data_IF_525565811287
#
_entry.id   IF_525565811287
#
_cell.length_a   1.000
_cell.length_b   1.000
_cell.length_c   1.000
_cell.angle_alpha   90.00
_cell.angle_beta   90.00
_cell.angle_gamma   90.00
#
_symmetry.space_group_name_H-M   'P 1'
#
loop_
_entity.id
_entity.type
_entity.pdbx_description
1 polymer ?
#
# COMPACT_ATOMS: atom_id res chain seq x y z
N UNK A 1 59.49 38.74 -68.71
CA UNK A 1 58.93 38.01 -67.54
C UNK A 1 58.02 38.49 -67.50
N UNK A 2 56.73 37.84 -67.90
CA UNK A 2 54.91 38.17 -67.36
C UNK A 2 54.19 38.72 -66.36
N UNK A 3 53.61 39.87 -66.23
CA UNK A 3 53.17 40.21 -65.62
C UNK A 3 51.41 39.57 -65.23
N UNK A 4 50.96 39.65 -64.34
CA UNK A 4 50.09 39.81 -63.34
C UNK A 4 49.96 39.60 -62.07
N UNK A 5 49.19 40.58 -61.12
CA UNK A 5 48.12 41.44 -61.39
C UNK A 5 46.94 41.78 -60.00
N UNK A 6 47.44 43.18 -59.29
CA UNK A 6 46.52 44.18 -58.92
C UNK A 6 45.56 43.22 -58.19
N UNK A 7 44.99 43.95 -56.53
CA UNK A 7 44.24 44.50 -56.02
C UNK A 7 44.66 44.87 -54.79
N UNK A 8 43.88 46.16 -54.73
CA UNK A 8 44.43 47.13 -53.53
C UNK A 8 42.92 46.51 -52.93
N UNK A 9 43.36 46.31 -51.13
CA UNK A 9 42.20 46.01 -50.29
C UNK A 9 41.88 47.45 -49.52
N UNK A 10 40.47 47.70 -49.66
CA UNK A 10 39.55 48.83 -48.72
C UNK A 10 39.40 47.85 -47.75
N UNK A 11 39.78 49.09 -46.78
CA UNK A 11 39.70 48.83 -45.49
C UNK A 11 38.00 49.45 -44.63
N UNK A 12 37.03 48.17 -44.54
CA UNK A 12 35.52 48.53 -44.17
C UNK A 12 36.01 47.69 -42.79
N UNK A 13 36.38 48.43 -41.49
CA UNK A 13 35.73 47.87 -40.64
C UNK A 13 34.30 47.41 -40.12
N UNK A 14 33.88 45.92 -40.11
CA UNK A 14 32.92 45.96 -39.88
C UNK A 14 33.02 45.41 -38.19
N UNK A 15 31.64 46.34 -37.61
CA UNK A 15 31.41 45.52 -36.24
C UNK A 15 30.80 44.45 -36.29
N UNK A 16 31.15 43.51 -35.47
CA UNK A 16 29.83 42.46 -35.04
C UNK A 16 28.98 42.73 -34.22
N UNK A 17 27.41 43.35 -34.93
CA UNK A 17 26.22 43.26 -34.14
C UNK A 17 26.21 41.78 -34.27
N UNK A 18 26.64 40.86 -33.65
CA UNK A 18 25.88 39.52 -33.22
C UNK A 18 26.51 38.98 -31.39
N UNK A 19 25.92 40.18 -31.08
CA UNK A 19 25.74 39.42 -29.53
C UNK A 19 24.56 40.36 -28.55
N UNK A 20 23.82 40.18 -29.44
CA UNK A 20 22.30 40.86 -28.86
C UNK A 20 21.31 39.56 -28.81
N UNK A 21 21.25 38.83 -29.00
CA UNK A 21 20.19 37.83 -29.23
C UNK A 21 20.49 36.38 -28.52
N UNK A 22 20.40 36.33 -27.18
CA UNK A 22 20.76 35.16 -26.18
C UNK A 22 20.12 35.89 -24.67
N UNK A 23 19.42 36.61 -24.77
CA UNK A 23 18.62 36.51 -23.99
C UNK A 23 17.52 35.60 -23.40
N UNK A 24 17.98 34.59 -21.93
CA UNK A 24 17.28 33.44 -21.90
C UNK A 24 15.77 33.78 -21.73
N UNK A 25 14.83 33.98 -22.44
CA UNK A 25 13.69 34.11 -21.97
C UNK A 25 13.52 33.41 -21.41
N UNK A 26 13.72 33.77 -19.75
CA UNK A 26 13.31 33.30 -18.38
C UNK A 26 11.74 33.69 -18.32
N UNK A 27 11.12 32.49 -18.86
CA UNK A 27 9.23 32.13 -18.51
C UNK A 27 9.34 32.58 -17.16
N UNK A 28 9.24 33.19 -16.50
CA UNK A 28 9.06 33.89 -15.19
C UNK A 28 7.54 33.05 -15.38
N UNK A 29 7.69 32.32 -14.70
CA UNK A 29 5.93 31.50 -14.24
C UNK A 29 5.17 32.30 -13.66
N UNK A 30 4.56 32.85 -13.77
CA UNK A 30 3.96 33.80 -13.31
C UNK A 30 2.88 33.00 -12.50
N UNK A 31 2.56 32.60 -11.43
CA UNK A 31 1.62 31.85 -10.43
C UNK A 31 0.39 32.54 -10.76
N UNK A 32 -1.04 31.48 -12.06
CA UNK A 32 -1.78 32.16 -11.62
C UNK A 32 -2.76 32.49 -10.46
N UNK A 33 -2.77 34.09 -10.04
CA UNK A 33 -3.58 34.47 -9.30
C UNK A 33 -4.78 33.88 -9.32
N UNK A 34 -5.26 32.89 -7.96
CA UNK A 34 -6.65 32.64 -7.93
C UNK A 34 -8.21 34.02 -7.65
N UNK A 35 -9.16 33.44 -7.99
CA UNK A 35 -9.91 34.94 -8.10
C UNK A 35 -10.59 34.55 -6.53
N UNK A 36 -10.80 36.02 -5.89
CA UNK A 36 -11.87 35.85 -4.36
C UNK A 36 -13.22 34.75 -4.78
N UNK A 37 -13.97 34.66 -5.97
CA UNK A 37 -14.43 32.80 -6.05
C UNK A 37 -14.18 31.76 -6.23
N UNK A 38 -12.69 31.66 -5.97
CA UNK A 38 -11.68 30.17 -6.08
C UNK A 38 -11.87 29.70 -4.79
N UNK A 39 -12.07 28.29 -4.94
CA UNK A 39 -12.25 27.03 -3.88
C UNK A 39 -11.32 26.00 -4.14
N UNK A 40 -10.94 25.55 -3.31
CA UNK A 40 -10.14 24.23 -2.97
C UNK A 40 -10.99 23.54 -2.16
N UNK A 41 -10.60 22.04 -2.76
CA UNK A 41 -12.03 21.25 -2.00
C UNK A 41 -11.19 19.96 -1.67
N UNK A 42 -11.21 18.20 -0.82
CA UNK A 42 -10.74 17.60 -0.82
C UNK A 42 -11.78 17.04 -1.48
N UNK A 43 -11.68 16.04 -2.49
CA UNK A 43 -11.75 14.69 -3.18
C UNK A 43 -11.48 13.49 -2.45
N UNK A 44 -12.88 13.18 -1.86
CA UNK A 44 -12.92 11.68 -2.02
C UNK A 44 -13.73 10.41 -2.10
N UNK A 45 -12.67 9.82 -2.52
CA UNK A 45 -13.60 8.32 -3.72
C UNK A 45 -13.47 6.95 -2.87
N UNK A 46 -14.71 6.76 -2.77
CA UNK A 46 -14.83 5.19 -1.88
C UNK A 46 -14.50 4.09 -2.49
N UNK A 47 -14.55 2.98 -1.77
CA UNK A 47 -13.83 1.98 -2.09
C UNK A 47 -13.58 1.21 -3.62
N UNK A 48 -13.06 0.97 -4.41
CA UNK A 48 -13.45 0.26 -5.56
C UNK A 48 -13.42 -1.52 -5.57
N UNK A 49 -13.52 -1.96 -6.43
CA UNK A 49 -13.66 -3.60 -6.47
C UNK A 49 -12.24 -4.11 -7.20
N UNK A 50 -11.17 -3.64 -7.59
CA UNK A 50 -10.38 -3.81 -8.28
C UNK A 50 -9.15 -3.74 -7.01
N UNK A 51 -7.95 -4.51 -6.42
CA UNK A 51 -7.48 -4.37 -5.19
C UNK A 51 -6.28 -3.50 -5.10
N UNK A 52 -6.17 -2.44 -5.84
CA UNK A 52 -5.17 -1.50 -5.93
C UNK A 52 -6.39 -0.17 -5.52
N UNK A 53 -7.74 -0.07 -5.82
CA UNK A 53 -8.44 0.58 -5.09
C UNK A 53 -9.51 0.64 -3.91
N UNK A 54 -9.03 -0.69 -3.76
CA UNK A 54 -9.65 -1.26 -2.22
C UNK A 54 -9.88 -0.25 -1.02
N UNK A 55 -8.69 0.69 -0.97
CA UNK A 55 -8.68 1.24 -0.19
C UNK A 55 -9.43 2.92 -0.46
N UNK A 56 -9.58 3.32 -1.79
CA UNK A 56 -10.18 4.67 -2.36
C UNK A 56 -9.58 5.65 -2.48
N UNK A 57 -9.48 6.69 -2.65
CA UNK A 57 -8.48 7.93 -3.34
C UNK A 57 -9.12 9.10 -2.64
N UNK A 58 -8.01 9.89 -2.50
CA UNK A 58 -8.21 11.19 -2.06
C UNK A 58 -7.05 12.34 -3.30
N UNK A 59 -7.66 13.42 -3.48
CA UNK A 59 -7.49 14.42 -4.45
C UNK A 59 -7.78 15.42 -3.83
N UNK A 60 -7.30 16.76 -4.68
CA UNK A 60 -7.66 18.22 -4.26
C UNK A 60 -8.08 18.57 -5.51
N UNK A 61 -8.98 19.52 -5.45
CA UNK A 61 -9.83 20.27 -6.46
C UNK A 61 -9.38 21.59 -6.39
N UNK A 62 -9.18 22.37 -7.66
CA UNK A 62 -9.14 23.67 -7.40
C UNK A 62 -10.15 24.10 -8.27
N UNK A 63 -10.80 25.00 -8.26
CA UNK A 63 -12.37 25.26 -8.72
C UNK A 63 -12.33 26.96 -8.65
N UNK A 64 -12.23 27.36 -9.64
CA UNK A 64 -11.96 29.30 -10.24
C UNK A 64 -12.59 30.07 -11.50
N UNK A 65 -13.98 29.81 -11.26
CA UNK A 65 -14.75 30.13 -12.55
C UNK A 65 -14.27 31.31 -13.12
N UNK A 66 -13.81 32.67 -12.96
CA UNK A 66 -13.52 33.83 -13.05
C UNK A 66 -12.12 33.31 -14.09
N UNK A 67 -11.01 32.52 -13.62
CA UNK A 67 -9.64 32.18 -14.25
C UNK A 67 -10.07 31.29 -14.96
N UNK A 68 -11.14 30.35 -15.26
CA UNK A 68 -12.06 29.08 -15.60
C UNK A 68 -10.82 28.25 -15.63
N UNK A 69 -10.39 27.77 -13.99
CA UNK A 69 -9.94 26.64 -13.39
C UNK A 69 -10.65 25.91 -12.54
N UNK A 70 -10.71 24.49 -13.52
CA UNK A 70 -11.31 23.48 -12.77
C UNK A 70 -10.24 22.10 -12.87
N UNK A 71 -9.54 22.14 -12.18
CA UNK A 71 -8.16 21.08 -12.02
C UNK A 71 -8.02 20.60 -10.46
N UNK A 72 -7.65 19.04 -10.93
CA UNK A 72 -7.77 18.06 -9.96
C UNK A 72 -6.32 17.60 -9.44
N UNK A 73 -5.75 17.57 -8.67
CA UNK A 73 -4.19 16.86 -8.19
C UNK A 73 -4.28 16.03 -7.28
N UNK A 74 -3.69 14.62 -7.67
CA UNK A 74 -3.46 13.36 -7.39
C UNK A 74 -2.32 13.57 -7.49
N UNK A 75 -1.91 12.88 -5.72
CA UNK A 75 -1.10 11.99 -5.47
C UNK A 75 -1.64 10.65 -5.29
N UNK A 76 -0.47 9.70 -5.94
CA UNK A 76 -1.26 8.22 -6.12
C UNK A 76 -0.97 7.86 -7.70
N UNK A 77 -0.71 8.32 -8.33
CA UNK A 77 -0.07 8.53 -9.89
C UNK A 77 1.04 7.45 -10.02
N UNK A 78 0.74 7.11 -10.79
CA UNK A 78 1.98 5.57 -11.03
C UNK A 78 2.06 5.10 -12.48
N UNK A 79 3.19 4.70 -12.82
CA UNK A 79 3.33 4.05 -14.19
C UNK A 79 3.16 2.44 -14.37
N UNK A 80 2.56 1.87 -14.87
CA UNK A 80 2.53 0.49 -14.96
C UNK A 80 3.97 -0.43 -15.70
N UNK A 81 4.18 0.71 -16.76
CA UNK A 81 5.19 0.40 -17.30
C UNK A 81 6.71 0.32 -16.94
N UNK A 82 6.76 0.74 -15.58
CA UNK A 82 8.08 0.67 -15.17
C UNK A 82 8.86 -0.40 -14.98
N UNK A 83 10.00 -0.97 -15.52
CA UNK A 83 10.32 -2.11 -15.31
C UNK A 83 10.28 -3.10 -13.84
N UNK A 84 9.90 -3.78 -13.49
CA UNK A 84 9.45 -4.84 -12.75
C UNK A 84 8.67 -4.60 -11.91
N UNK A 85 7.54 -3.77 -12.35
CA UNK A 85 6.97 -3.22 -12.08
C UNK A 85 6.25 -3.95 -10.69
N UNK A 86 6.10 -5.37 -10.12
CA UNK A 86 5.66 -5.85 -8.86
C UNK A 86 6.75 -6.27 -8.49
N UNK A 87 7.91 -6.00 -8.40
CA UNK A 87 9.16 -6.25 -8.08
C UNK A 87 9.42 -5.15 -6.99
N UNK A 88 9.25 -4.02 -7.91
CA UNK A 88 9.62 -2.56 -7.12
C UNK A 88 8.40 -2.30 -6.49
N UNK A 89 6.90 -2.63 -6.25
CA UNK A 89 6.04 -2.47 -5.51
C UNK A 89 6.46 -3.36 -4.07
N UNK A 90 6.60 -4.36 -4.07
CA UNK A 90 6.55 -5.42 -3.11
C UNK A 90 7.92 -4.38 -2.74
N UNK A 91 8.91 -4.16 -3.06
CA UNK A 91 9.94 -3.84 -2.11
C UNK A 91 9.68 -2.35 -1.55
N UNK A 92 8.57 -1.43 -1.85
CA UNK A 92 8.55 -0.15 -1.44
C UNK A 92 9.40 0.91 -2.14
N UNK A 93 10.04 0.50 -3.84
CA UNK A 93 10.28 1.76 -4.18
C UNK A 93 9.94 1.78 -5.52
N UNK A 94 8.39 1.87 -6.24
CA UNK A 94 7.72 2.02 -6.87
C UNK A 94 7.73 3.74 -7.01
N UNK A 95 7.72 4.41 -7.71
CA UNK A 95 7.81 5.90 -8.11
C UNK A 95 6.56 6.20 -8.18
N UNK A 96 5.56 7.11 -8.19
CA UNK A 96 4.70 7.44 -7.50
C UNK A 96 4.62 8.74 -7.74
N UNK A 97 4.20 9.39 -8.51
CA UNK A 97 4.12 11.23 -8.86
C UNK A 97 2.64 12.07 -8.15
N UNK A 98 2.62 12.74 -8.65
CA UNK A 98 1.78 14.22 -8.67
C UNK A 98 1.31 14.22 -9.70
N UNK A 99 0.10 14.19 -10.23
CA UNK A 99 -0.27 14.20 -11.72
C UNK A 99 -1.57 15.44 -11.29
N UNK A 100 -1.82 16.04 -12.52
CA UNK A 100 -3.03 17.13 -12.94
C UNK A 100 -3.77 16.59 -13.68
N UNK A 101 -5.27 17.20 -13.60
CA UNK A 101 -6.04 16.25 -14.46
C UNK A 101 -7.69 17.15 -14.62
N UNK A 102 -8.38 17.34 -15.12
CA UNK A 102 -9.43 18.11 -15.43
C UNK A 102 -10.77 17.31 -14.49
N UNK A 103 -11.56 18.43 -13.62
CA UNK A 103 -12.88 17.96 -13.08
C UNK A 103 -13.47 16.89 -13.26
N UNK A 104 -13.67 17.23 -14.89
CA UNK A 104 -14.94 16.44 -15.21
C UNK A 104 -13.92 15.44 -16.07
N UNK A 105 -13.05 14.56 -16.26
CA UNK A 105 -12.46 13.24 -16.67
C UNK A 105 -12.27 13.06 -14.91
N UNK A 106 -11.85 13.67 -14.34
CA UNK A 106 -11.83 12.71 -12.42
C UNK A 106 -13.30 12.41 -12.80
N UNK A 107 -14.46 12.93 -12.41
CA UNK A 107 -15.85 12.84 -12.25
C UNK A 107 -16.39 11.67 -13.55
N UNK A 108 -16.30 11.50 -14.35
CA UNK A 108 -16.48 10.27 -15.59
C UNK A 108 -15.83 9.58 -15.04
N UNK A 109 -14.35 9.28 -14.74
CA UNK A 109 -13.69 8.05 -14.61
C UNK A 109 -14.11 7.41 -13.12
N UNK A 110 -14.46 8.07 -12.02
CA UNK A 110 -15.22 7.43 -10.57
C UNK A 110 -16.39 7.76 -11.12
N UNK A 111 -17.24 7.90 -11.73
CA UNK A 111 -18.77 7.53 -12.15
C UNK A 111 -18.79 6.38 -12.84
N UNK A 112 -17.88 6.21 -13.79
CA UNK A 112 -17.70 5.06 -14.87
C UNK A 112 -17.51 3.60 -13.55
N UNK A 113 -16.40 3.55 -12.81
CA UNK A 113 -16.34 2.82 -11.89
C UNK A 113 -17.50 2.58 -10.79
N UNK A 114 -18.68 3.60 -11.20
CA UNK A 114 -19.67 2.97 -10.22
C UNK A 114 -19.10 3.57 -8.51
N UNK A 115 -17.94 4.17 -8.04
CA UNK A 115 -17.90 4.92 -7.07
C UNK A 115 -18.11 6.22 -6.24
N UNK A 116 -18.86 5.82 -4.97
CA UNK A 116 -19.14 7.05 -4.21
C UNK A 116 -18.37 8.19 -4.35
N UNK A 117 -18.54 9.82 -4.73
CA UNK A 117 -17.25 10.69 -4.64
C UNK A 117 -18.22 11.93 -3.79
N UNK A 118 -17.20 12.16 -2.53
CA UNK A 118 -17.62 13.36 -1.97
C UNK A 118 -16.60 14.26 -2.07
N UNK A 119 -16.87 15.69 -1.59
CA UNK A 119 -16.14 16.95 -1.62
C UNK A 119 -16.20 17.74 -0.70
N UNK A 120 -15.28 18.08 0.01
CA UNK A 120 -15.19 18.83 1.25
C UNK A 120 -14.34 19.94 0.95
N UNK A 121 -15.00 21.22 1.19
CA UNK A 121 -14.44 22.75 0.62
C UNK A 121 -13.55 22.93 1.95
N UNK A 122 -12.17 23.70 1.63
CA UNK A 122 -11.35 24.09 2.61
C UNK A 122 -11.79 25.47 3.28
N UNK A 123 -11.71 25.79 4.67
CA UNK A 123 -12.23 26.88 5.21
C UNK A 123 -10.95 27.94 5.41
N UNK A 124 -10.15 27.77 4.61
CA UNK A 124 -8.95 28.76 4.52
C UNK A 124 -9.25 30.43 3.99
N UNK A 125 -8.82 31.52 4.56
CA UNK A 125 -8.66 33.04 4.13
C UNK A 125 -7.48 32.51 2.02
N UNK A 126 -8.46 33.79 1.80
CA UNK A 126 -7.93 33.61 0.50
C UNK A 126 -6.28 33.75 0.15
N UNK A 127 -5.58 34.52 0.75
CA UNK A 127 -4.10 34.07 0.88
C UNK A 127 -3.97 33.02 1.11
N UNK A 128 -3.87 32.51 1.62
CA UNK A 128 -4.04 31.08 2.34
C UNK A 128 -3.74 30.01 0.89
N UNK A 129 -5.04 29.97 0.64
CA UNK A 129 -5.81 29.04 -0.94
C UNK A 129 -4.64 29.81 -1.70
N UNK A 130 -4.11 30.58 -1.83
CA UNK A 130 -3.15 31.13 -3.22
C UNK A 130 -2.18 30.47 -3.14
N UNK A 131 -1.13 30.61 -1.63
CA UNK A 131 -0.16 30.11 -1.33
C UNK A 131 -0.18 28.73 -1.75
N UNK A 132 -0.93 27.92 -1.18
CA UNK A 132 -1.58 26.41 -1.18
C UNK A 132 -1.39 25.93 -2.92
N UNK A 133 -2.15 26.59 -3.92
CA UNK A 133 -2.32 26.77 -5.19
C UNK A 133 -0.95 26.76 -5.30
N UNK A 134 -0.28 27.74 -5.34
CA UNK A 134 1.01 27.97 -5.49
C UNK A 134 2.48 26.94 -5.54
N UNK A 135 2.14 26.22 -4.08
CA UNK A 135 3.06 25.25 -3.78
C UNK A 135 2.74 23.66 -4.47
N UNK A 136 0.76 23.88 -5.26
CA UNK A 136 0.71 22.57 -5.84
C UNK A 136 1.04 22.56 -7.17
N UNK A 137 1.03 23.75 -8.14
CA UNK A 137 1.11 24.01 -9.40
C UNK A 137 3.34 23.87 -9.41
N UNK A 138 3.92 24.70 -8.36
CA UNK A 138 5.56 24.18 -8.58
C UNK A 138 5.74 22.90 -7.64
N UNK A 139 5.14 22.49 -7.43
CA UNK A 139 5.58 20.58 -7.19
C UNK A 139 5.05 20.30 -8.48
N UNK A 140 4.18 19.98 -8.78
CA UNK A 140 3.58 19.78 -10.52
C UNK A 140 5.03 19.92 -11.49
N UNK A 141 5.01 21.17 -11.64
CA UNK A 141 6.23 21.64 -12.45
C UNK A 141 7.63 21.42 -12.28
N UNK A 142 7.98 20.94 -10.72
CA UNK A 142 9.19 20.64 -10.80
C UNK A 142 9.52 19.26 -10.42
N UNK A 143 10.94 18.92 -10.12
CA UNK A 143 11.58 17.67 -9.86
C UNK A 143 11.11 16.87 -8.90
N UNK A 144 10.19 18.14 -8.01
CA UNK A 144 9.73 17.00 -6.25
C UNK A 144 8.34 16.59 -6.42
N UNK A 145 7.95 16.47 -7.71
CA UNK A 145 6.59 16.01 -7.81
C UNK A 145 6.60 14.42 -7.53
N UNK A 146 7.58 13.36 -7.82
CA UNK A 146 8.14 12.56 -7.69
C UNK A 146 8.18 11.91 -6.78
N UNK A 147 7.78 10.50 -5.71
CA UNK A 147 7.93 10.03 -4.40
C UNK A 147 7.83 8.99 -4.27
N UNK A 148 8.44 8.29 -2.95
CA UNK A 148 8.18 6.71 -2.77
C UNK A 148 6.98 6.39 -2.30
N UNK A 149 5.71 5.56 -2.86
CA UNK A 149 4.68 5.49 -1.15
C UNK A 149 5.21 4.44 -0.66
N UNK A 150 4.34 4.74 0.61
CA UNK A 150 4.25 4.06 2.18
C UNK A 150 2.74 3.85 2.36
N UNK A 151 2.26 2.90 2.29
CA UNK A 151 0.98 3.10 2.66
C UNK A 151 -0.15 3.34 3.51
N UNK A 152 0.99 3.62 4.97
CA UNK A 152 0.80 4.18 6.48
C UNK A 152 1.14 5.66 6.27
N UNK A 153 1.99 5.99 6.13
CA UNK A 153 3.12 7.10 6.05
C UNK A 153 3.04 7.96 5.04
N UNK A 154 3.30 7.80 3.61
CA UNK A 154 3.59 8.54 2.79
C UNK A 154 2.34 7.89 1.27
N UNK A 155 1.46 8.43 1.10
CA UNK A 155 0.35 8.02 0.60
C UNK A 155 -0.52 9.17 -0.27
N UNK A 156 -1.49 9.19 -0.89
CA UNK A 156 -2.60 10.40 -1.25
C UNK A 156 -2.95 11.10 -0.13
N UNK A 157 -3.42 10.32 0.98
CA UNK A 157 -4.19 11.25 1.81
C UNK A 157 -3.26 11.89 2.74
N UNK A 158 -1.88 10.61 3.35
CA UNK A 158 -1.15 11.43 4.26
C UNK A 158 -0.44 12.88 3.22
N UNK A 159 0.10 12.84 2.22
CA UNK A 159 0.55 13.98 1.38
C UNK A 159 -0.76 14.64 1.53
N UNK A 160 -2.09 15.21 1.05
CA UNK A 160 -2.84 15.97 0.68
C UNK A 160 -3.14 16.38 2.76
N UNK A 161 -2.95 15.42 3.94
CA UNK A 161 -2.88 16.06 4.90
C UNK A 161 -2.02 16.61 5.43
N UNK A 162 -0.72 16.14 5.38
CA UNK A 162 0.20 17.19 5.41
C UNK A 162 0.35 18.26 4.89
N UNK A 163 0.00 18.52 3.66
CA UNK A 163 -0.33 19.92 2.58
C UNK A 163 -0.92 20.77 3.44
N UNK A 164 -2.44 20.26 4.10
CA UNK A 164 -3.20 20.75 5.11
C UNK A 164 -2.96 21.65 6.15
N UNK A 165 -2.07 20.69 6.66
CA UNK A 165 -1.52 20.73 8.33
C UNK A 165 -0.50 21.99 7.90
N UNK A 166 -0.04 22.06 6.85
CA UNK A 166 1.15 22.91 6.60
C UNK A 166 0.65 24.58 6.69
N UNK A 167 -0.56 24.47 5.97
CA UNK A 167 -1.02 25.86 5.33
C UNK A 167 -2.14 26.09 6.60
N UNK A 168 -2.71 25.28 7.27
CA UNK A 168 -3.69 25.38 8.33
C UNK A 168 -2.92 26.31 9.97
N UNK A 169 -1.26 26.05 9.70
CA UNK A 169 -0.42 26.30 10.96
C UNK A 169 -0.73 27.72 11.89
N UNK A 170 -2.02 28.18 11.91
CA UNK A 170 -2.09 29.26 12.72
C UNK A 170 -3.25 29.40 13.74
N UNK A 171 -3.97 28.26 13.64
CA UNK A 171 -5.42 27.67 14.52
C UNK A 171 -5.12 26.90 15.29
N UNK A 172 -4.08 25.89 15.34
CA UNK A 172 -4.16 24.63 15.68
C UNK A 172 -3.04 23.97 16.66
N UNK A 173 -2.71 23.93 17.76
CA UNK A 173 -1.25 22.95 18.17
C UNK A 173 -1.09 21.65 17.64
N UNK A 174 -0.01 21.14 17.16
CA UNK A 174 0.53 20.30 16.92
C UNK A 174 -0.08 18.76 17.64
N UNK A 175 -0.26 19.29 18.79
CA UNK A 175 -0.37 18.39 19.75
C UNK A 175 -2.46 18.07 19.86
N UNK A 176 -3.35 18.17 19.10
CA UNK A 176 -4.57 18.03 19.14
C UNK A 176 -4.12 16.68 18.03
N UNK A 177 -3.59 17.27 16.96
CA UNK A 177 -3.04 15.85 16.02
C UNK A 177 -2.30 14.86 16.78
N UNK A 178 -0.97 15.00 17.74
CA UNK A 178 -0.74 13.38 18.24
C UNK A 178 -1.62 13.24 19.37
N UNK A 179 -2.97 13.57 19.68
CA UNK A 179 -3.45 12.84 20.40
C UNK A 179 -3.98 11.73 20.63
N UNK A 180 -3.26 10.31 21.05
CA UNK A 180 -3.74 9.11 21.29
C UNK A 180 -4.80 8.37 20.88
N UNK A 181 -5.11 7.81 19.49
CA UNK A 181 -6.27 7.15 19.72
C UNK A 181 -6.69 5.57 19.92
N UNK A 182 -8.01 5.46 20.62
CA UNK A 182 -7.66 3.67 20.65
C UNK A 182 -8.14 2.94 19.31
N UNK A 183 -6.90 2.91 18.58
CA UNK A 183 -6.79 1.95 17.31
C UNK A 183 -5.62 1.63 17.21
N UNK A 184 -5.52 1.15 16.09
CA UNK A 184 -4.36 0.55 15.58
C UNK A 184 -4.68 0.79 13.95
N UNK A 185 -3.54 0.22 13.23
CA UNK A 185 -3.45 0.74 11.34
C UNK A 185 -4.32 -0.61 10.98
N UNK A 186 -4.00 -1.73 11.34
CA UNK A 186 -4.86 -3.16 11.16
C UNK A 186 -6.61 -2.34 11.69
N UNK A 187 -6.52 -1.87 12.75
CA UNK A 187 -8.02 -1.89 13.26
C UNK A 187 -8.59 -0.81 12.18
N UNK A 188 -7.92 0.23 11.81
CA UNK A 188 -8.48 1.10 10.70
C UNK A 188 -9.13 0.78 9.53
N UNK A 189 -8.28 -0.79 9.22
CA UNK A 189 -8.53 -1.17 7.96
C UNK A 189 -9.65 -2.24 7.88
N UNK A 190 -10.21 -2.71 9.40
CA UNK A 190 -11.62 -3.45 9.27
C UNK A 190 -12.90 -2.97 8.73
N UNK A 191 -13.07 -1.98 8.80
CA UNK A 191 -14.49 -1.51 8.02
C UNK A 191 -14.27 -1.55 6.28
N UNK A 192 -12.96 -1.06 5.72
CA UNK A 192 -12.82 -1.23 4.36
C UNK A 192 -12.61 -3.06 4.15
N UNK A 193 -12.30 -3.69 4.61
CA UNK A 193 -11.93 -5.14 4.44
C UNK A 193 -13.12 -6.28 4.44
N UNK A 194 -14.14 -5.63 5.58
CA UNK A 194 -15.24 -6.41 5.87
C UNK A 194 -16.33 -7.42 5.47
N UNK A 195 -16.42 -7.06 3.95
CA UNK A 195 -16.91 -7.87 2.60
C UNK A 195 -16.15 -8.44 1.88
N UNK A 196 -14.58 -8.19 1.62
CA UNK A 196 -13.57 -8.88 1.13
C UNK A 196 -12.65 -10.02 1.88
N UNK A 197 -13.27 -10.95 2.02
CA UNK A 197 -12.70 -11.67 3.28
C UNK A 197 -11.45 -12.68 2.94
N UNK A 198 -10.98 -12.68 0.98
CA UNK A 198 -10.05 -13.02 0.74
C UNK A 198 -9.02 -11.96 0.49
N UNK A 199 -9.27 -10.81 0.68
CA UNK A 199 -8.55 -9.65 0.57
C UNK A 199 -7.41 -9.33 2.29
N UNK A 200 -8.81 -9.02 2.71
CA UNK A 200 -8.83 -9.45 4.14
C UNK A 200 -7.63 -10.23 4.52
N UNK A 201 -8.40 -11.72 4.59
CA UNK A 201 -6.68 -12.75 4.94
C UNK A 201 -5.58 -12.28 4.41
N UNK A 202 -5.32 -11.83 2.78
CA UNK A 202 -3.84 -11.87 2.07
C UNK A 202 -3.30 -9.90 2.99
N UNK A 203 -4.18 -8.92 3.28
CA UNK A 203 -3.82 -7.93 3.92
C UNK A 203 -3.26 -8.01 5.28
N UNK A 204 -4.04 -9.10 5.68
CA UNK A 204 -3.61 -9.41 7.37
C UNK A 204 -2.72 -10.55 7.80
N UNK A 205 -2.34 -11.31 6.64
CA UNK A 205 -0.89 -12.40 6.96
C UNK A 205 0.09 -11.33 6.20
N UNK A 206 0.33 -10.12 5.32
CA UNK A 206 1.89 -9.66 4.64
C UNK A 206 2.00 -8.27 5.99
N UNK A 207 0.51 -7.78 6.55
CA UNK A 207 0.38 -7.08 7.74
C UNK A 207 1.32 -7.81 9.12
N UNK A 208 2.42 -7.07 9.07
CA UNK A 208 3.25 -7.74 10.06
C UNK A 208 3.33 -6.92 11.75
N UNK A 209 3.68 -7.10 12.12
CA UNK A 209 3.35 -6.29 13.82
C UNK A 209 3.08 -4.57 13.82
N UNK A 210 4.01 -3.99 12.77
CA UNK A 210 3.57 -2.83 12.27
C UNK A 210 1.90 -2.47 12.29
N UNK A 211 1.30 -3.42 11.32
CA UNK A 211 0.18 -3.17 11.51
C UNK A 211 -1.06 -2.56 13.21
N UNK A 212 -0.15 -3.52 14.12
CA UNK A 212 -0.86 -3.73 15.50
C UNK A 212 -0.16 -2.72 16.25
N UNK A 213 0.24 -1.48 16.03
CA UNK A 213 0.62 -0.24 16.71
C UNK A 213 -0.15 0.25 17.01
N UNK A 214 -0.37 0.89 17.91
CA UNK A 214 -1.07 1.66 18.78
C UNK A 214 -0.90 3.45 17.88
N UNK A 215 -1.94 4.35 17.42
CA UNK A 215 -1.75 5.21 16.38
C UNK A 215 -2.66 6.69 17.17
N UNK A 216 -1.88 7.94 16.45
CA UNK A 216 -2.23 9.00 17.22
C UNK A 216 -3.96 9.72 16.26
N UNK A 217 -4.01 10.76 16.27
CA UNK A 217 -4.98 10.84 15.26
C UNK A 217 -4.92 11.19 14.21
N UNK A 218 -3.89 11.89 13.74
CA UNK A 218 -3.04 12.26 12.48
C UNK A 218 -3.07 10.68 11.46
N UNK A 219 -2.16 10.51 12.38
CA UNK A 219 -2.15 8.56 11.78
C UNK A 219 -2.96 7.93 11.37
N UNK A 220 -4.36 8.33 11.95
CA UNK A 220 -5.49 7.42 12.17
C UNK A 220 -6.24 8.01 10.31
N UNK A 221 -5.49 9.34 10.15
CA UNK A 221 -6.29 9.75 8.48
C UNK A 221 -5.79 9.13 7.76
N UNK A 222 -4.93 8.44 7.52
CA UNK A 222 -4.04 7.65 6.44
C UNK A 222 -4.96 6.93 5.13
N UNK A 223 -6.13 6.67 5.62
CA UNK A 223 -7.31 6.78 4.45
C UNK A 223 -8.26 7.23 4.36
N UNK A 224 -8.60 7.71 3.20
CA UNK A 224 -9.22 8.95 2.72
C UNK A 224 -10.80 8.59 3.18
N UNK A 225 -11.36 8.16 3.33
CA UNK A 225 -13.14 8.11 4.03
C UNK A 225 -12.68 7.98 5.91
N UNK A 226 -11.70 7.67 6.05
CA UNK A 226 -11.02 8.17 7.78
C UNK A 226 -10.74 9.50 7.79
N UNK A 227 -9.72 10.43 6.93
CA UNK A 227 -9.77 12.00 6.55
C UNK A 227 -10.84 12.30 6.79
N UNK A 228 -11.67 12.13 5.64
CA UNK A 228 -13.24 12.58 5.35
C UNK A 228 -13.72 12.80 6.61
N UNK A 229 -13.88 11.99 7.45
CA UNK A 229 -14.73 11.99 8.61
C UNK A 229 -14.07 12.72 9.79
N UNK A 230 -13.02 12.82 9.77
CA UNK A 230 -12.41 13.26 10.79
C UNK A 230 -11.66 14.62 10.97
N UNK A 231 -11.59 14.75 9.51
CA UNK A 231 -10.92 16.23 9.31
C UNK A 231 -12.22 17.66 9.39
N UNK A 232 -13.15 17.27 9.57
CA UNK A 232 -14.20 18.71 10.01
C UNK A 232 -13.48 18.73 11.32
N UNK A 233 -13.47 17.66 12.52
CA UNK A 233 -13.26 18.39 13.76
C UNK A 233 -12.30 19.14 13.92
N UNK A 234 -11.40 19.50 12.89
CA UNK A 234 -10.57 20.49 13.08
C UNK A 234 -11.08 21.81 12.86
N UNK A 235 -12.71 22.13 12.33
CA UNK A 235 -12.92 23.28 11.91
C UNK A 235 -11.98 23.63 10.26
N UNK A 236 -10.83 22.73 10.05
CA UNK A 236 -10.33 23.15 8.33
C UNK A 236 -10.94 22.84 7.45
N UNK A 237 -12.43 21.93 7.21
CA UNK A 237 -13.11 21.90 6.08
C UNK A 237 -14.60 21.63 6.40
N UNK A 238 -15.18 21.84 5.58
CA UNK A 238 -16.91 21.67 5.80
C UNK A 238 -17.07 19.69 5.55
N UNK A 239 -18.23 19.78 6.54
CA UNK A 239 -18.74 18.43 6.12
C UNK A 239 -18.46 17.65 4.41
N UNK A 240 -18.14 16.64 4.35
CA UNK A 240 -18.83 15.64 2.97
C UNK A 240 -19.59 15.80 2.32
N UNK A 241 -19.52 16.89 1.39
CA UNK A 241 -20.93 16.84 0.81
C UNK A 241 -20.89 15.77 -0.43
N UNK A 242 -21.92 14.99 -0.46
CA UNK A 242 -21.73 14.02 -1.43
C UNK A 242 -22.33 14.31 -3.25
N UNK A 243 -21.28 14.75 -4.29
CA UNK A 243 -21.56 14.95 -5.14
C UNK A 243 -21.65 13.79 -5.94
N UNK A 244 -21.60 12.46 -6.09
CA UNK A 244 -21.70 11.24 -6.78
C UNK A 244 -22.04 10.02 -6.06
N UNK A 245 -23.50 9.78 -6.17
CA UNK A 245 -23.66 8.41 -5.20
C UNK A 245 -23.63 7.36 -6.11
N UNK A 246 -22.69 5.95 -5.85
CA UNK A 246 -22.78 4.82 -6.60
C UNK A 246 -24.14 4.19 -6.64
N UNK A 247 -24.61 4.08 -7.34
CA UNK A 247 -25.62 2.96 -7.79
C UNK A 247 -26.09 1.73 -6.92
N UNK A 248 -24.85 0.77 -7.18
CA UNK A 248 -25.17 -0.56 -6.59
C UNK A 248 -23.87 -0.29 -5.51
N UNK A 249 -24.52 -0.82 -4.37
CA UNK A 249 -23.55 -1.14 -3.41
C UNK A 249 -22.74 -2.26 -3.56
N UNK A 250 -21.38 -2.36 -2.72
CA UNK A 250 -19.67 -3.26 -3.30
C UNK A 250 -20.71 -4.61 -3.12
N UNK A 251 -20.39 -5.36 -3.72
CA UNK A 251 -20.79 -7.09 -3.73
C UNK A 251 -20.28 -7.83 -2.66
N UNK A 252 -21.01 -8.27 -1.73
CA UNK A 252 -21.09 -8.68 -0.52
C UNK A 252 -20.36 -10.49 -1.36
N UNK A 253 -19.42 -10.78 -0.62
CA UNK A 253 -19.30 -12.27 -0.38
C UNK A 253 -19.40 -12.85 -0.06
N UNK A 254 -20.08 -14.22 -0.55
CA UNK A 254 -20.78 -15.17 -0.71
C UNK A 254 -20.15 -15.75 0.40
N UNK A 255 -20.96 -16.22 1.52
CA UNK A 255 -20.64 -17.13 2.79
C UNK A 255 -20.07 -18.23 2.69
N UNK A 256 -20.04 -18.98 2.06
CA UNK A 256 -19.84 -20.11 1.47
C UNK A 256 -17.92 -20.19 0.97
N UNK A 257 -18.15 -19.25 0.51
CA UNK A 257 -16.14 -19.00 0.22
C UNK A 257 -15.12 -18.21 0.96
N UNK A 258 -15.45 -18.59 2.44
CA UNK A 258 -14.44 -17.48 3.34
C UNK A 258 -13.04 -18.29 3.39
N UNK A 259 -12.22 -17.81 3.36
CA UNK A 259 -10.53 -18.54 3.89
C UNK A 259 -10.61 -19.37 5.07
N UNK A 260 -11.82 -18.96 5.93
CA UNK A 260 -11.46 -20.00 7.23
C UNK A 260 -12.27 -21.42 7.23
N UNK A 261 -13.51 -21.23 6.46
CA UNK A 261 -14.52 -22.44 5.83
C UNK A 261 -13.75 -23.25 5.24
N UNK A 262 -12.44 -22.72 4.15
CA UNK A 262 -11.92 -23.55 3.16
C UNK A 262 -10.51 -24.45 3.95
N UNK A 263 -10.07 -23.65 4.35
CA UNK A 263 -8.69 -23.89 5.68
C UNK A 263 -8.89 -24.55 6.23
N UNK A 264 -10.24 -24.77 7.01
CA UNK A 264 -10.76 -26.16 7.91
C UNK A 264 -11.36 -27.13 7.21
N UNK A 265 -11.76 -27.02 6.21
CA UNK A 265 -12.29 -28.25 5.24
C UNK A 265 -10.57 -29.27 4.82
N UNK A 266 -9.74 -28.12 4.20
CA UNK A 266 -8.73 -28.67 3.82
C UNK A 266 -7.69 -29.27 5.44
N UNK A 267 -8.29 -28.86 6.31
CA UNK A 267 -7.30 -29.18 7.21
C UNK A 267 -8.20 -30.93 8.11
N UNK A 268 -9.30 -30.49 7.68
CA UNK A 268 -10.15 -31.94 8.08
C UNK A 268 -9.47 -33.09 7.39
N UNK A 269 -9.58 -32.80 5.49
CA UNK A 269 -9.09 -33.86 4.87
C UNK A 269 -8.17 -34.26 5.14
N UNK A 270 -6.84 -33.41 5.13
CA UNK A 270 -5.27 -33.56 5.76
C UNK A 270 -5.43 -34.38 7.05
N UNK A 271 -6.20 -34.24 8.32
CA UNK A 271 -6.47 -34.88 9.17
C UNK A 271 -6.60 -36.12 9.17
N UNK A 272 -8.26 -36.45 8.41
CA UNK A 272 -8.46 -37.58 7.77
C UNK A 272 -7.64 -38.78 7.41
N UNK A 273 -7.08 -38.34 6.54
CA UNK A 273 -6.05 -38.87 5.66
C UNK A 273 -4.66 -39.10 6.78
N UNK A 274 -4.49 -38.61 7.26
CA UNK A 274 -3.54 -39.32 8.21
C UNK A 274 -3.56 -40.53 9.35
N UNK A 275 -5.29 -40.43 9.50
CA UNK A 275 -5.65 -41.18 10.64
C UNK A 275 -6.27 -42.30 10.10
N UNK A 276 -6.50 -42.50 8.75
CA UNK A 276 -6.93 -43.34 7.82
C UNK A 276 -6.22 -44.56 7.74
N UNK A 277 -6.49 -45.81 8.38
CA UNK A 277 -5.93 -46.59 7.74
C UNK A 277 -5.85 -47.55 6.58
N UNK A 278 -6.34 -46.69 5.79
CA UNK A 278 -6.62 -47.11 4.27
C UNK A 278 -5.09 -46.35 3.83
N UNK A 279 -4.46 -45.33 4.08
CA UNK A 279 -3.87 -44.60 3.57
C UNK A 279 -2.21 -45.23 3.77
N UNK A 280 -1.45 -45.55 2.49
CA UNK A 280 -0.24 -45.76 2.70
C UNK A 280 1.19 -44.83 3.21
N UNK A 281 1.51 -44.92 4.05
CA UNK A 281 2.86 -44.10 4.13
C UNK A 281 3.54 -43.43 3.35
N UNK A 282 3.45 -44.10 1.85
CA UNK A 282 4.54 -43.48 1.01
C UNK A 282 3.57 -42.39 0.28
N UNK A 283 2.12 -42.23 0.15
CA UNK A 283 1.09 -41.65 -0.14
C UNK A 283 0.87 -40.25 1.05
N UNK A 284 1.08 -40.14 2.17
CA UNK A 284 1.42 -40.19 3.48
C UNK A 284 2.74 -38.49 3.32
N UNK A 285 3.85 -39.81 3.14
CA UNK A 285 5.14 -38.62 3.11
C UNK A 285 4.76 -37.79 1.88
N UNK A 286 4.50 -38.15 0.20
CA UNK A 286 4.42 -37.20 -0.43
C UNK A 286 3.37 -35.86 0.30
N UNK A 287 2.20 -36.26 0.56
CA UNK A 287 1.54 -35.29 1.05
C UNK A 287 2.08 -33.76 1.82
N UNK A 288 2.79 -34.76 2.86
CA UNK A 288 3.79 -34.00 3.92
C UNK A 288 4.52 -33.62 3.14
N UNK A 289 4.98 -33.50 1.85
CA UNK A 289 6.59 -32.78 0.91
C UNK A 289 5.77 -31.39 0.45
N UNK A 290 4.17 -32.16 0.04
CA UNK A 290 3.39 -30.97 -0.64
C UNK A 290 3.19 -29.51 0.54
N UNK A 291 3.06 -30.00 1.56
CA UNK A 291 2.12 -28.91 2.25
C UNK A 291 3.58 -28.20 3.02
N UNK A 292 4.11 -28.72 3.41
CA UNK A 292 5.51 -28.23 3.83
C UNK A 292 6.28 -27.45 2.99
N UNK A 293 6.48 -27.54 1.60
CA UNK A 293 6.91 -27.07 0.43
C UNK A 293 5.48 -25.68 0.44
N UNK A 294 4.90 -25.77 0.46
CA UNK A 294 3.90 -24.28 0.16
C UNK A 294 3.78 -23.85 1.17
N UNK A 295 4.19 -23.99 2.95
CA UNK A 295 4.18 -23.35 3.90
C UNK A 295 5.51 -22.57 3.76
N UNK A 296 7.07 -23.93 3.48
CA UNK A 296 8.10 -23.20 3.27
C UNK A 296 8.22 -22.29 2.13
N UNK A 297 7.99 -21.87 0.90
CA UNK A 297 7.71 -21.45 -0.31
C UNK A 297 7.57 -19.83 0.18
N UNK A 298 6.23 -19.90 0.65
CA UNK A 298 5.63 -18.73 1.61
C UNK A 298 6.06 -17.96 2.47
N UNK A 299 7.29 -19.07 2.98
CA UNK A 299 8.11 -18.38 3.98
C UNK A 299 9.30 -18.09 3.55
N UNK A 300 9.48 -18.22 2.46
CA UNK A 300 10.58 -18.43 1.42
C UNK A 300 10.10 -16.25 1.09
N UNK A 301 8.77 -16.37 0.87
CA UNK A 301 8.50 -15.01 0.00
C UNK A 301 8.81 -13.83 1.51
N UNK A 302 7.67 -14.23 2.50
CA UNK A 302 7.99 -13.42 3.82
C UNK A 302 9.40 -13.15 3.80
N UNK A 303 10.27 -13.63 3.65
CA UNK A 303 11.17 -13.93 4.46
C UNK A 303 12.38 -12.33 3.55
N UNK A 304 11.99 -13.03 2.52
CA UNK A 304 12.40 -11.92 0.73
C UNK A 304 11.89 -10.45 1.19
N UNK A 305 10.77 -10.49 1.65
CA UNK A 305 10.05 -9.02 1.98
C UNK A 305 10.14 -8.40 3.04
N UNK A 306 11.12 -9.31 4.13
CA UNK A 306 11.40 -9.13 5.54
C UNK A 306 13.26 -8.41 4.93
N UNK A 307 13.78 -9.13 4.30
CA UNK A 307 14.99 -8.35 4.09
C UNK A 307 15.19 -6.91 2.98
N UNK A 308 14.23 -7.31 2.13
CA UNK A 308 14.47 -6.46 0.88
C UNK A 308 13.28 -5.16 0.57
N UNK A 309 11.88 -5.37 1.20
CA UNK A 309 11.30 -4.28 1.40
C UNK A 309 11.70 -3.47 2.25
N UNK A 310 11.46 -2.32 1.48
CA UNK A 310 11.29 -0.35 2.58
C UNK A 310 10.12 -0.74 2.89
N UNK A 311 9.11 -1.06 2.90
CA UNK A 311 7.76 -0.94 3.78
C UNK A 311 7.97 -1.61 5.25
N UNK A 312 8.19 -0.99 6.01
CA UNK A 312 8.82 -1.73 7.59
C UNK A 312 6.79 -2.59 7.87
N UNK A 313 5.91 -1.94 7.34
CA UNK A 313 4.63 -3.01 7.40
C UNK A 313 5.57 -4.54 7.33
N UNK A 314 5.87 -5.00 6.36
CA UNK A 314 5.76 -5.87 5.80
C UNK A 314 7.13 -6.68 6.49
N UNK A 315 8.35 -6.13 6.88
CA UNK A 315 9.46 -6.12 7.35
C UNK A 315 9.14 -7.16 8.51
N UNK A 316 8.20 -6.31 9.74
CA UNK A 316 8.16 -7.08 10.76
C UNK A 316 6.86 -8.41 11.31
N UNK A 317 6.86 -9.43 9.86
CA UNK A 317 5.75 -10.09 9.94
C UNK A 317 6.62 -11.21 10.73
N UNK A 318 5.12 -11.81 11.35
CA UNK A 318 5.70 -13.00 12.88
C UNK A 318 5.16 -14.16 12.07
N UNK A 319 4.60 -13.74 10.97
CA UNK A 319 4.02 -15.06 10.08
C UNK A 319 5.13 -16.48 9.68
N UNK A 320 6.53 -15.48 9.42
CA UNK A 320 7.52 -16.55 9.39
C UNK A 320 7.51 -17.58 10.82
N UNK A 321 7.28 -17.74 11.72
CA UNK A 321 7.57 -18.50 12.84
C UNK A 321 6.85 -19.58 11.97
N UNK A 322 5.16 -19.64 11.66
CA UNK A 322 4.49 -21.06 11.22
C UNK A 322 5.00 -21.18 9.65
N UNK A 323 5.29 -20.52 8.79
CA UNK A 323 5.53 -19.99 7.19
C UNK A 323 7.01 -19.91 7.18
N UNK A 324 7.79 -20.97 7.98
CA UNK A 324 9.47 -20.66 7.96
C UNK A 324 10.28 -21.19 6.81
N UNK A 325 11.36 -20.84 6.35
CA UNK A 325 11.78 -21.32 5.10
C UNK A 325 12.39 -22.33 4.93
N UNK A 326 13.08 -22.76 5.75
CA UNK A 326 13.42 -24.04 6.46
C UNK A 326 12.32 -25.30 6.38
N UNK A 327 11.19 -25.37 5.79
CA UNK A 327 9.89 -26.07 5.81
C UNK A 327 10.72 -26.51 4.54
N UNK A 328 10.91 -26.04 3.43
CA UNK A 328 11.80 -26.62 1.92
C UNK A 328 12.65 -27.31 2.59
N UNK A 329 13.61 -26.97 2.98
CA UNK A 329 14.91 -28.11 3.33
C UNK A 329 13.94 -29.20 4.00
N UNK A 330 12.89 -29.31 5.31
CA UNK A 330 12.30 -30.01 5.75
C UNK A 330 11.60 -31.09 4.77
N UNK A 331 11.01 -30.63 3.66
CA UNK A 331 10.08 -31.18 2.82
C UNK A 331 10.88 -32.09 1.62
N UNK A 332 12.47 -31.57 1.56
CA UNK A 332 13.46 -32.23 0.99
C UNK A 332 14.17 -33.43 1.79
N UNK A 333 14.31 -32.97 2.95
CA UNK A 333 14.71 -34.31 3.72
C UNK A 333 13.60 -35.59 3.67
N UNK A 334 12.43 -35.29 4.02
CA UNK A 334 11.56 -36.33 3.93
C UNK A 334 11.86 -37.24 2.83
N UNK A 335 11.86 -36.46 1.30
CA UNK A 335 11.70 -37.28 0.28
C UNK A 335 13.46 -38.13 -0.24
N UNK A 336 14.42 -37.69 0.70
CA UNK A 336 15.22 -38.14 0.66
C UNK A 336 15.67 -39.15 1.84
N UNK A 337 14.83 -39.34 2.84
CA UNK A 337 14.28 -40.23 3.93
C UNK A 337 15.71 -40.15 5.04
N UNK A 338 15.76 -38.48 5.43
CA UNK A 338 16.98 -38.01 5.73
C UNK A 338 16.47 -37.81 7.63
N UNK A 339 16.50 -39.29 8.05
CA UNK A 339 15.95 -39.74 9.53
C UNK A 339 15.90 -38.94 10.63
N UNK A 340 17.43 -38.32 11.07
CA UNK A 340 17.73 -37.17 11.87
C UNK A 340 17.29 -36.16 11.49
N UNK A 341 17.59 -35.90 10.56
CA UNK A 341 17.51 -34.30 10.19
C UNK A 341 16.02 -34.15 9.77
N UNK A 342 15.12 -34.86 9.67
CA UNK A 342 13.70 -34.83 9.71
C UNK A 342 13.31 -34.68 10.99
N UNK A 343 13.11 -35.83 12.12
CA UNK A 343 12.94 -35.58 13.40
C UNK A 343 13.48 -34.21 14.05
N UNK A 344 14.78 -33.46 13.73
CA UNK A 344 15.17 -32.58 14.21
C UNK A 344 14.34 -31.26 14.26
N UNK A 345 14.33 -31.22 12.75
CA UNK A 345 13.15 -30.07 12.03
C UNK A 345 11.32 -30.47 12.57
N UNK A 346 11.01 -31.53 12.81
CA UNK A 346 10.27 -31.60 13.07
C UNK A 346 9.49 -31.61 14.59
N UNK A 347 10.65 -31.44 15.20
CA UNK A 347 10.84 -30.99 16.69
C UNK A 347 10.49 -29.75 16.70
N UNK A 348 11.43 -29.25 16.18
CA UNK A 348 11.80 -27.59 15.84
C UNK A 348 10.36 -27.00 16.08
N UNK A 349 10.13 -27.34 14.92
CA UNK A 349 8.58 -27.09 14.08
C UNK A 349 7.52 -27.02 15.31
N UNK A 350 7.32 -28.41 15.33
CA UNK A 350 6.48 -28.47 16.72
C UNK A 350 6.66 -27.65 17.63
N UNK A 351 7.45 -27.39 18.42
CA UNK A 351 7.49 -27.09 19.47
C UNK A 351 7.56 -24.86 18.91
N UNK A 352 7.36 -24.45 18.07
CA UNK A 352 7.51 -23.20 17.45
C UNK A 352 5.83 -23.07 17.41
N UNK A 353 5.11 -24.14 16.71
CA UNK A 353 3.76 -23.92 16.28
C UNK A 353 3.34 -23.97 17.65
N UNK A 354 3.39 -24.71 18.77
CA UNK A 354 2.93 -24.76 19.90
C UNK A 354 2.97 -24.06 20.69
N UNK A 355 4.44 -23.02 20.69
CA UNK A 355 4.45 -21.62 21.61
C UNK A 355 3.03 -20.82 20.33
N UNK A 356 2.97 -20.55 19.43
CA UNK A 356 2.08 -19.55 18.76
C UNK A 356 0.97 -20.08 18.96
N UNK A 357 0.67 -21.16 19.16
CA UNK A 357 -0.72 -21.88 19.65
C UNK A 357 -1.50 -21.25 21.34
N UNK A 358 -0.05 -21.84 21.97
CA UNK A 358 -0.07 -21.19 23.29
C UNK A 358 -0.51 -19.62 23.82
N UNK A 359 0.42 -19.02 23.10
CA UNK A 359 0.67 -17.50 22.84
C UNK A 359 -0.31 -16.70 21.96
N UNK A 360 -1.05 -17.20 21.66
CA UNK A 360 -2.06 -16.58 20.58
C UNK A 360 -2.51 -15.39 21.16
N UNK A 361 -2.82 -14.77 21.92
CA UNK A 361 -3.24 -13.46 22.10
C UNK A 361 -2.42 -12.85 23.47
N UNK A 362 -1.09 -12.95 23.35
CA UNK A 362 -0.10 -12.69 24.10
C UNK A 362 1.13 -11.68 23.09
N UNK A 363 1.16 -12.32 21.48
CA UNK A 363 1.98 -12.08 20.78
C UNK A 363 2.01 -10.63 20.18
N UNK A 364 2.87 -10.02 20.20
CA UNK A 364 3.08 -8.61 19.41
C UNK A 364 2.15 -8.55 18.09
N UNK A 365 1.87 -9.22 17.16
CA UNK A 365 1.16 -9.68 16.12
C UNK A 365 -0.25 -10.39 16.18
N UNK A 366 -1.14 -9.65 15.70
CA UNK A 366 -2.21 -10.09 15.93
C UNK A 366 -2.07 -11.70 14.42
N UNK A 367 -2.34 -12.48 14.39
CA UNK A 367 -2.90 -13.49 13.36
C UNK A 367 -4.42 -13.22 12.97
N UNK A 368 -4.28 -13.56 11.76
CA UNK A 368 -5.58 -13.80 10.83
C UNK A 368 -5.98 -15.44 11.70
N UNK A 369 -7.52 -15.04 12.07
CA UNK A 369 -8.20 -16.50 12.64
C UNK A 369 -8.16 -16.98 11.32
N UNK A 370 -8.04 -17.45 10.28
CA UNK A 370 -7.98 -17.37 9.30
C UNK A 370 -6.71 -18.78 8.95
N UNK A 371 -5.82 -18.69 9.57
CA UNK A 371 -4.79 -19.33 9.76
C UNK A 371 -4.83 -20.46 10.98
N UNK A 372 -5.14 -20.68 11.52
CA UNK A 372 -5.96 -21.31 12.85
C UNK A 372 -5.71 -22.76 12.23
N UNK A 373 -7.08 -22.97 11.28
CA UNK A 373 -7.10 -24.81 10.86
C UNK A 373 -5.40 -25.19 10.07
N UNK A 374 -4.58 -24.73 9.70
CA UNK A 374 -3.56 -24.23 8.79
C UNK A 374 -2.49 -24.49 9.89
N UNK A 375 -2.32 -23.44 10.96
CA UNK A 375 -1.30 -23.74 12.17
C UNK A 375 -2.00 -25.32 12.57
N UNK A 376 -2.52 -25.63 13.32
CA UNK A 376 -3.10 -27.02 13.53
C UNK A 376 -2.68 -27.88 13.04
N UNK A 377 -3.01 -27.70 11.49
CA UNK A 377 -2.45 -29.27 10.60
C UNK A 377 -1.40 -29.86 10.56
N UNK A 378 -0.49 -28.38 10.41
CA UNK A 378 0.74 -28.34 10.31
C UNK A 378 1.62 -28.82 11.41
N UNK A 379 0.62 -28.64 12.95
CA UNK A 379 1.02 -29.15 14.15
C UNK A 379 1.05 -30.80 14.19
N UNK A 380 0.14 -30.83 14.12
CA UNK A 380 -0.42 -32.40 13.73
C UNK A 380 0.31 -33.18 12.93
N UNK A 381 0.49 -33.08 11.73
CA UNK A 381 1.47 -33.43 10.93
C UNK A 381 2.68 -33.79 11.37
N UNK A 382 3.44 -32.62 12.00
CA UNK A 382 4.58 -32.95 12.35
C UNK A 382 5.25 -33.48 13.22
N UNK A 383 3.68 -33.24 14.58
CA UNK A 383 4.07 -34.43 15.61
C UNK A 383 3.60 -36.14 15.07
N UNK A 384 3.18 -36.25 14.47
CA UNK A 384 2.46 -37.46 14.06
C UNK A 384 3.96 -38.26 13.55
N UNK A 385 4.71 -37.67 12.55
CA UNK A 385 6.05 -37.70 12.51
C UNK A 385 6.91 -37.83 13.20
N UNK A 386 7.18 -37.10 14.53
CA UNK A 386 7.94 -37.03 15.71
C UNK A 386 8.02 -38.50 16.36
N UNK A 387 6.53 -38.97 16.65
CA UNK A 387 6.41 -40.21 17.18
C UNK A 387 6.37 -41.53 16.42
N UNK A 388 6.26 -41.47 15.01
CA UNK A 388 6.66 -42.70 13.93
C UNK A 388 8.51 -42.87 14.13
N UNK A 389 9.07 -41.88 14.40
CA UNK A 389 10.56 -42.29 15.03
C UNK A 389 10.83 -42.89 15.95
N UNK A 390 9.75 -42.70 17.56
CA UNK A 390 10.31 -43.09 18.80
C UNK A 390 9.40 -44.52 18.81
N UNK A 391 8.75 -44.75 17.50
CA UNK A 391 7.67 -46.72 17.79
C UNK A 391 9.21 -46.96 16.76
N UNK A 392 9.91 -47.05 15.90
CA UNK A 392 10.90 -47.60 15.28
C UNK A 392 12.52 -47.60 15.93
N UNK A 393 12.42 -47.08 17.41
CA UNK A 393 13.42 -47.47 18.30
C UNK A 393 13.22 -48.76 19.17
N UNK A 394 12.33 -49.24 18.80
CA UNK A 394 11.50 -50.16 19.54
C UNK A 394 11.31 -51.57 18.97
#
# INVERSE_FOLDING_TARGET
MSLSGSRIRIITCITPIWLLMLVPSVKTIFAETLSNEAQISILTVDSGKEIWTVFGHTAIRIHDPINNIDEVYNYGTFDFDQNRFYLKFLRGNLIYYLSRDSFDHFLKTYTAENRTIWEQQLLFQSEVLQKLYDSLSTNYHSGNRDYYYNFFEDNCTTRILNLIIAFASEKYSEEYLLQPVNSTYRKELKPILLNRPWIAFGVNLLLGRYGDQHINLRQSMFLPVTLMKKLPGTGWTTEGATIYKAKTAPSQAKEFFMPITIFWIVAFALAWEKISKVTNQRFSDKIDIIVYSIAGTFGIFLFFLKIYSLHPSLQTNMNLLWANPLLVIYAFAINFRWKKITFAIALLYSTILFFILITWNKIPQKFPLEIMPLLLILAFRSMNRIFRFVNIKE
#
